data_IF_999816014017
#
_entry.id   IF_999816014017
#
_cell.length_a   1.000
_cell.length_b   1.000
_cell.length_c   1.000
_cell.angle_alpha   90.00
_cell.angle_beta   90.00
_cell.angle_gamma   90.00
#
_symmetry.space_group_name_H-M   'P 1'
#
loop_
_entity.id
_entity.type
_entity.pdbx_description
1 polymer ?
#
# COMPACT_ATOMS: atom_id res chain seq x y z
N UNK A 1 39.21 -11.26 1.42
CA UNK A 1 37.67 -11.29 2.17
C UNK A 1 37.41 -11.38 3.50
N UNK A 2 36.18 -11.00 4.59
CA UNK A 2 35.79 -11.35 4.94
C UNK A 2 34.58 -11.30 5.49
N UNK A 3 33.89 -12.77 5.96
CA UNK A 3 32.68 -13.34 6.10
C UNK A 3 31.46 -12.70 7.19
N UNK A 4 30.48 -12.06 6.92
CA UNK A 4 29.01 -11.36 6.90
C UNK A 4 28.55 -12.20 7.62
N UNK A 5 28.26 -12.32 9.25
CA UNK A 5 26.95 -12.80 9.20
C UNK A 5 25.81 -12.78 9.70
N UNK A 6 24.33 -13.40 9.63
CA UNK A 6 23.35 -13.04 10.35
C UNK A 6 23.72 -13.03 11.95
N UNK A 7 22.91 -12.56 12.64
CA UNK A 7 23.13 -12.62 13.99
C UNK A 7 21.87 -13.29 14.93
N UNK A 8 21.62 -14.73 14.50
CA UNK A 8 20.10 -15.05 14.86
C UNK A 8 20.42 -16.55 15.90
N UNK A 9 19.67 -16.44 16.82
CA UNK A 9 19.34 -17.81 17.80
C UNK A 9 19.12 -19.02 16.53
N UNK A 10 19.80 -20.03 16.96
CA UNK A 10 20.61 -20.28 18.31
C UNK A 10 21.95 -19.71 17.73
N UNK A 11 22.36 -19.36 16.57
CA UNK A 11 23.45 -19.14 15.77
C UNK A 11 24.02 -18.08 15.61
N UNK A 12 24.21 -17.51 16.85
CA UNK A 12 24.53 -15.84 16.84
C UNK A 12 26.41 -15.97 16.45
N UNK A 13 26.45 -14.34 16.14
CA UNK A 13 27.52 -14.20 16.06
C UNK A 13 28.68 -14.28 16.74
N UNK A 14 30.12 -14.88 16.72
CA UNK A 14 30.64 -15.41 17.91
C UNK A 14 31.93 -14.28 17.99
N UNK A 15 32.80 -14.38 19.08
CA UNK A 15 33.78 -13.59 19.37
C UNK A 15 34.99 -13.30 18.04
N UNK A 16 35.18 -12.14 17.40
CA UNK A 16 35.94 -12.05 16.37
C UNK A 16 35.07 -12.44 14.67
N UNK A 17 33.78 -12.71 15.00
CA UNK A 17 33.07 -12.72 13.82
C UNK A 17 32.27 -11.51 13.18
N UNK A 18 31.93 -11.12 12.35
CA UNK A 18 31.15 -9.72 12.51
C UNK A 18 29.93 -9.86 11.46
N UNK A 19 28.63 -9.46 12.15
CA UNK A 19 27.41 -9.16 11.46
C UNK A 19 26.82 -8.44 10.31
N UNK A 20 26.52 -8.52 9.49
CA UNK A 20 26.44 -8.21 8.28
C UNK A 20 25.84 -6.59 8.91
N UNK A 21 24.83 -6.36 9.67
CA UNK A 21 24.54 -4.75 9.83
C UNK A 21 25.41 -4.23 10.59
N UNK A 22 26.55 -4.83 11.24
CA UNK A 22 27.23 -4.04 11.69
C UNK A 22 28.17 -3.70 11.02
N UNK A 23 28.74 -4.23 9.98
CA UNK A 23 29.52 -4.24 8.66
C UNK A 23 29.57 -2.95 7.77
N UNK A 24 28.03 -3.30 7.77
CA UNK A 24 27.50 -2.39 7.07
C UNK A 24 27.17 -1.02 7.13
N UNK A 25 26.97 -0.72 8.76
CA UNK A 25 27.04 1.00 9.36
C UNK A 25 28.44 1.16 9.47
N UNK A 26 29.76 0.45 9.77
CA UNK A 26 30.86 0.45 9.68
C UNK A 26 31.38 0.87 8.29
N UNK A 27 30.68 0.55 7.50
CA UNK A 27 31.14 1.16 6.42
C UNK A 27 30.28 2.37 5.29
N UNK A 28 29.01 3.00 6.42
CA UNK A 28 28.58 3.94 5.81
C UNK A 28 29.12 5.04 6.47
N UNK A 29 29.72 4.52 7.73
CA UNK A 29 30.35 5.86 8.45
C UNK A 29 31.93 6.38 7.57
N UNK A 30 31.99 5.51 6.97
CA UNK A 30 33.44 6.06 6.16
C UNK A 30 32.81 6.32 4.69
N UNK A 31 31.78 5.84 4.02
CA UNK A 31 31.53 6.11 2.92
C UNK A 31 31.09 7.99 2.71
N UNK A 32 31.45 8.17 1.59
CA UNK A 32 30.05 9.32 0.87
C UNK A 32 28.97 8.89 -0.32
N UNK A 33 28.96 7.54 -0.80
CA UNK A 33 28.22 6.93 -1.78
C UNK A 33 28.16 5.71 -1.55
N UNK A 34 26.92 5.03 -1.27
CA UNK A 34 26.53 3.42 -1.41
C UNK A 34 25.64 3.37 -2.63
N UNK A 35 26.14 2.19 -3.83
CA UNK A 35 25.58 1.90 -4.85
C UNK A 35 25.21 0.15 -4.28
N UNK A 36 23.55 -0.04 -4.28
CA UNK A 36 22.98 -1.38 -3.71
C UNK A 36 22.97 -2.06 -5.41
N UNK A 37 22.89 -2.83 -5.82
CA UNK A 37 21.97 -4.17 -6.95
C UNK A 37 21.83 -5.45 -6.10
N UNK A 38 20.41 -5.36 -5.40
CA UNK A 38 20.08 -6.63 -4.86
C UNK A 38 18.72 -7.03 -5.92
N UNK A 39 17.87 -7.90 -5.66
CA UNK A 39 16.96 -8.89 -6.35
C UNK A 39 16.06 -8.62 -5.57
N UNK A 40 15.77 -8.32 -3.89
CA UNK A 40 14.89 -7.86 -3.05
C UNK A 40 14.82 -6.89 -2.48
N UNK A 41 14.00 -6.20 -1.55
CA UNK A 41 14.15 -4.94 -0.85
C UNK A 41 12.80 -5.07 -0.09
N UNK A 42 12.63 -4.53 1.13
CA UNK A 42 11.40 -4.46 1.77
C UNK A 42 11.15 -2.57 1.71
N UNK A 43 9.99 -2.10 2.10
CA UNK A 43 9.63 -0.72 2.16
C UNK A 43 10.23 -0.78 3.42
N UNK A 44 10.71 -1.09 4.47
CA UNK A 44 11.03 -0.36 5.80
C UNK A 44 12.27 -0.47 5.53
N UNK A 45 13.31 -1.13 4.42
CA UNK A 45 14.52 -1.10 4.08
C UNK A 45 14.55 -0.05 3.75
N UNK A 46 13.77 0.70 2.46
CA UNK A 46 14.24 2.11 1.24
C UNK A 46 13.72 2.77 2.49
N UNK A 47 12.91 2.92 3.64
CA UNK A 47 12.84 3.87 4.35
C UNK A 47 13.70 4.12 5.61
N UNK A 48 14.40 2.88 5.76
CA UNK A 48 15.70 3.07 7.08
C UNK A 48 16.72 3.70 6.14
N UNK A 49 16.92 3.24 4.37
CA UNK A 49 17.99 4.43 3.79
C UNK A 49 17.88 5.53 3.59
N UNK A 50 16.63 5.97 3.14
CA UNK A 50 16.16 7.59 3.32
C UNK A 50 17.02 8.16 4.88
N UNK A 51 16.16 7.48 6.06
CA UNK A 51 16.66 7.48 6.82
C UNK A 51 18.16 7.72 6.98
N UNK A 52 18.72 7.18 6.91
CA UNK A 52 20.34 7.28 6.83
C UNK A 52 20.95 8.82 5.81
N UNK A 53 20.50 8.69 4.88
CA UNK A 53 20.36 9.85 4.07
C UNK A 53 20.06 11.33 4.94
N UNK A 54 19.15 11.19 5.00
CA UNK A 54 18.40 12.80 5.96
C UNK A 54 19.59 13.17 7.56
N UNK A 55 20.05 11.52 8.07
CA UNK A 55 21.06 11.63 9.43
C UNK A 55 22.38 11.99 8.66
N UNK A 56 23.03 12.20 7.37
CA UNK A 56 23.78 12.53 6.26
C UNK A 56 24.85 11.59 7.08
N UNK A 57 24.53 10.58 6.98
CA UNK A 57 25.76 9.25 7.02
C UNK A 57 26.31 9.14 5.73
N UNK A 58 25.88 9.17 4.98
CA UNK A 58 26.30 8.98 3.46
C UNK A 58 25.58 10.29 2.80
N UNK A 59 26.33 10.53 1.64
CA UNK A 59 25.30 11.78 0.67
C UNK A 59 24.72 11.49 -0.01
N UNK A 60 25.02 10.42 -0.77
CA UNK A 60 24.38 9.82 -2.23
C UNK A 60 24.37 8.36 -1.97
N UNK A 61 23.10 7.21 -2.42
CA UNK A 61 22.26 6.15 -2.90
C UNK A 61 22.24 6.27 -3.99
N UNK A 62 22.43 5.06 -4.65
CA UNK A 62 21.92 4.47 -5.69
C UNK A 62 21.17 2.90 -5.28
N UNK A 63 19.88 2.73 -5.76
CA UNK A 63 19.36 1.52 -5.59
C UNK A 63 18.71 0.67 -6.91
N UNK A 64 19.36 -0.40 -6.82
CA UNK A 64 18.87 -0.66 -8.72
C UNK A 64 18.31 -2.36 -7.96
N UNK A 65 16.65 -2.55 -8.35
CA UNK A 65 16.12 -3.56 -7.66
C UNK A 65 15.67 -4.46 -8.84
N UNK A 66 15.90 -5.81 -8.99
CA UNK A 66 16.51 -7.02 -9.95
C UNK A 66 15.63 -7.72 -10.18
N UNK A 67 14.33 -8.08 -9.14
CA UNK A 67 13.25 -8.94 -9.44
C UNK A 67 12.06 -8.13 -9.61
N UNK A 68 11.47 -7.26 -9.03
CA UNK A 68 10.03 -6.53 -9.03
C UNK A 68 9.20 -6.02 -10.46
N UNK A 69 10.37 -5.68 -11.66
CA UNK A 69 9.59 -5.76 -13.19
C UNK A 69 8.99 -6.79 -13.43
N UNK A 70 9.54 -7.65 -13.45
CA UNK A 70 9.51 -8.86 -14.18
C UNK A 70 8.30 -10.16 -12.94
N UNK A 71 8.83 -9.99 -11.48
CA UNK A 71 7.50 -10.80 -10.82
C UNK A 71 6.83 -10.15 -10.06
N UNK A 72 6.11 -8.25 -10.62
CA UNK A 72 5.93 -7.30 -10.07
C UNK A 72 5.83 -6.77 -8.71
N UNK A 73 5.86 -5.78 -8.00
CA UNK A 73 6.05 -5.17 -7.02
C UNK A 73 4.92 -5.01 -5.73
N UNK A 74 5.09 -5.15 -4.22
CA UNK A 74 3.73 -4.84 -3.76
C UNK A 74 3.55 -3.31 -3.59
N UNK A 75 2.27 -2.74 -3.45
CA UNK A 75 1.61 -1.54 -3.82
C UNK A 75 2.34 -0.55 -3.20
N UNK A 76 2.53 -1.24 -2.00
CA UNK A 76 3.02 -0.17 -0.96
C UNK A 76 3.97 -0.14 -0.81
N UNK A 77 5.11 -0.77 -1.17
CA UNK A 77 6.50 -0.38 -1.79
C UNK A 77 6.62 0.07 -2.80
N UNK A 78 5.58 -0.28 -3.84
CA UNK A 78 6.24 0.78 -5.17
C UNK A 78 5.83 2.21 -4.96
N UNK A 79 4.82 2.45 -4.16
CA UNK A 79 4.32 3.86 -3.83
C UNK A 79 5.39 4.89 -3.12
N UNK A 80 5.81 3.90 -1.71
CA UNK A 80 7.20 4.32 -1.10
C UNK A 80 8.53 4.64 -1.79
N UNK A 81 8.71 3.39 -2.89
CA UNK A 81 9.83 3.83 -3.37
C UNK A 81 9.93 4.96 -4.93
N UNK A 82 8.21 5.10 -5.36
CA UNK A 82 8.59 6.56 -6.13
C UNK A 82 8.18 7.64 -5.39
N UNK A 83 8.13 7.75 -4.09
CA UNK A 83 7.71 8.86 -3.40
C UNK A 83 9.78 9.17 -3.33
N UNK A 84 9.84 8.42 -2.74
CA UNK A 84 11.50 8.27 -2.26
C UNK A 84 12.61 8.56 -3.04
N UNK A 85 12.05 7.83 -4.33
CA UNK A 85 13.24 8.53 -5.89
C UNK A 85 12.46 9.68 -6.18
N UNK A 86 11.82 10.40 -6.26
CA UNK A 86 11.41 11.82 -6.26
C UNK A 86 11.98 12.74 -5.41
N UNK A 87 11.64 12.20 -3.85
CA UNK A 87 12.54 13.10 -2.72
C UNK A 87 14.14 13.15 -3.18
N UNK A 88 15.05 11.92 -3.75
CA UNK A 88 15.85 11.65 -3.59
C UNK A 88 16.65 12.25 -5.00
N UNK A 89 15.59 12.48 -5.87
CA UNK A 89 16.28 13.61 -6.91
C UNK A 89 15.93 14.52 -7.21
N UNK A 90 14.90 15.29 -6.16
CA UNK A 90 15.11 16.78 -6.01
C UNK A 90 15.99 17.69 -4.99
N UNK A 91 16.67 16.80 -3.79
CA UNK A 91 17.48 16.99 -3.40
C UNK A 91 19.06 16.68 -3.65
N UNK A 92 19.39 15.83 -4.79
CA UNK A 92 20.06 15.13 -5.48
C UNK A 92 21.05 14.18 -4.70
N UNK A 93 20.48 13.07 -3.71
CA UNK A 93 20.47 12.85 -2.77
C UNK A 93 20.69 11.24 -3.18
N UNK A 94 19.87 10.69 -4.21
CA UNK A 94 19.84 9.15 -4.84
C UNK A 94 18.89 8.98 -5.73
N UNK A 95 19.02 7.70 -6.63
CA UNK A 95 18.17 7.09 -7.28
C UNK A 95 17.58 6.01 -7.49
N UNK A 96 16.21 5.30 -7.50
CA UNK A 96 16.17 4.19 -7.91
C UNK A 96 15.34 3.57 -8.77
N UNK A 97 16.82 2.48 -9.77
CA UNK A 97 16.29 1.87 -10.90
C UNK A 97 15.83 0.31 -10.57
N UNK A 98 14.81 -0.02 -11.43
CA UNK A 98 14.54 -1.33 -12.11
C UNK A 98 15.13 -2.12 -13.11
N UNK A 99 15.42 -3.30 -13.02
CA UNK A 99 16.29 -4.04 -13.93
C UNK A 99 15.12 -4.54 -14.69
N UNK A 100 14.84 -4.50 -16.13
CA UNK A 100 14.13 -4.70 -16.91
C UNK A 100 13.99 -6.22 -17.67
N UNK A 101 15.44 -6.34 -18.45
CA UNK A 101 15.51 -7.68 -19.69
C UNK A 101 15.72 -8.51 -18.67
N UNK A 102 16.20 -9.07 -17.14
CA UNK A 102 16.20 -10.35 -16.73
C UNK A 102 15.58 -10.24 -15.19
N UNK A 103 15.51 -11.04 -14.49
CA UNK A 103 15.74 -11.03 -13.27
C UNK A 103 17.12 -11.21 -13.03
N UNK A 104 17.28 -9.98 -12.09
CA UNK A 104 18.44 -10.06 -11.33
C UNK A 104 18.53 -10.67 -10.31
N UNK A 105 18.84 -11.21 -9.78
CA UNK A 105 19.19 -12.40 -8.20
C UNK A 105 19.96 -11.90 -7.69
N UNK A 106 21.28 -10.78 -7.55
CA UNK A 106 22.26 -10.99 -7.15
C UNK A 106 22.43 -9.84 -5.41
N UNK A 107 23.38 -9.97 -4.93
CA UNK A 107 23.40 -8.86 -3.68
C UNK A 107 24.88 -8.41 -3.78
N UNK A 108 24.97 -7.06 -4.16
CA UNK A 108 26.21 -6.21 -4.31
C UNK A 108 25.55 -4.95 -3.62
N UNK A 109 26.86 -4.88 -2.99
CA UNK A 109 26.86 -3.23 -2.10
C UNK A 109 28.26 -2.59 -2.25
N UNK A 110 28.57 -1.22 -3.03
CA UNK A 110 29.50 -1.03 -3.36
C UNK A 110 29.65 0.06 -2.59
N UNK A 111 30.57 0.60 -1.44
CA UNK A 111 30.56 1.61 -0.70
C UNK A 111 31.86 2.70 -1.48
N UNK A 112 31.71 4.20 -1.74
CA UNK A 112 32.64 4.58 -2.07
C UNK A 112 32.92 5.62 -1.76
N UNK A 113 34.34 6.81 -1.43
CA UNK A 113 34.69 8.03 -1.05
C UNK A 113 35.80 8.69 -2.15
N UNK A 114 35.39 9.46 -1.95
CA UNK A 114 35.99 10.32 -3.04
C UNK A 114 35.66 9.91 -4.65
N UNK A 115 35.01 9.66 -4.60
CA UNK A 115 34.21 8.82 -6.00
C UNK A 115 35.34 7.45 -6.09
N UNK A 116 35.82 7.01 -5.54
CA UNK A 116 36.67 5.69 -5.81
C UNK A 116 36.08 4.75 -4.84
N UNK A 117 35.93 3.19 -5.02
CA UNK A 117 34.93 2.22 -4.23
C UNK A 117 36.56 2.01 -3.89
N UNK A 118 36.01 1.62 -2.50
CA UNK A 118 37.30 1.02 -1.32
C UNK A 118 36.58 -0.35 -1.01
N UNK A 119 34.94 -0.23 -0.27
CA UNK A 119 34.78 -1.47 -0.06
C UNK A 119 33.28 -2.14 -0.50
N UNK A 120 33.37 -3.49 -0.67
CA UNK A 120 32.18 -4.14 -1.26
C UNK A 120 31.98 -5.49 -0.66
N UNK A 121 30.84 -5.53 -0.86
CA UNK A 121 29.61 -6.94 -0.14
C UNK A 121 29.14 -7.75 -0.87
N UNK A 122 29.08 -9.03 -1.10
CA UNK A 122 28.78 -9.76 -1.90
C UNK A 122 28.33 -11.08 -1.38
N UNK A 123 26.79 -11.42 -1.18
CA UNK A 123 26.46 -12.34 -0.65
C UNK A 123 25.01 -12.87 -0.88
N UNK A 124 24.37 -12.95 0.32
CA UNK A 124 23.00 -13.57 0.26
C UNK A 124 22.15 -12.78 1.01
N UNK A 125 22.26 -11.68 1.22
CA UNK A 125 21.79 -10.71 2.07
C UNK A 125 21.25 -9.41 1.13
N UNK A 126 19.60 -9.49 0.89
CA UNK A 126 19.01 -8.69 0.06
C UNK A 126 19.14 -7.23 1.21
N UNK A 127 18.30 -6.25 0.18
CA UNK A 127 18.29 -4.61 0.72
C UNK A 127 17.82 -5.03 2.06
N UNK A 128 16.39 -5.57 2.71
CA UNK A 128 16.04 -5.98 3.73
C UNK A 128 16.73 -6.27 4.90
N UNK A 129 18.28 -6.97 4.85
CA UNK A 129 18.52 -6.96 6.02
C UNK A 129 19.06 -5.88 6.76
N UNK A 130 18.65 -4.39 6.24
CA UNK A 130 19.41 -3.16 7.03
C UNK A 130 18.35 -3.05 7.37
N UNK A 131 17.23 -3.35 7.37
CA UNK A 131 15.48 -3.59 8.12
C UNK A 131 15.23 -4.73 8.24
N UNK A 132 15.52 -5.59 9.53
CA UNK A 132 14.41 -6.80 9.88
C UNK A 132 13.16 -6.56 10.28
N UNK A 133 12.41 -7.27 9.60
CA UNK A 133 11.13 -7.37 9.24
C UNK A 133 10.37 -9.00 9.53
N UNK A 134 9.00 -8.80 9.93
CA UNK A 134 8.65 -10.54 10.34
C UNK A 134 9.16 -11.79 8.76
N UNK A 135 9.09 -11.23 7.66
CA UNK A 135 8.98 -12.05 6.82
C UNK A 135 10.55 -12.36 6.94
N UNK A 136 11.82 -11.51 6.96
CA UNK A 136 13.16 -11.83 7.13
C UNK A 136 13.85 -12.45 8.30
N UNK A 137 13.39 -11.75 9.87
CA UNK A 137 13.82 -11.50 11.04
C UNK A 137 14.14 -13.38 10.90
N UNK A 138 13.46 -14.39 10.70
CA UNK A 138 14.20 -15.85 10.46
C UNK A 138 15.04 -16.26 9.32
N UNK A 139 15.19 -15.63 8.56
CA UNK A 139 16.56 -15.75 7.21
C UNK A 139 17.76 -15.84 7.94
N UNK A 140 18.23 -16.85 7.91
CA UNK A 140 19.77 -16.77 8.21
C UNK A 140 20.97 -17.19 6.76
N UNK A 141 21.58 -15.58 6.17
CA UNK A 141 22.02 -14.98 5.38
C UNK A 141 23.53 -15.52 5.63
N UNK A 142 24.70 -15.38 4.78
CA UNK A 142 25.55 -15.28 4.72
C UNK A 142 26.06 -14.39 3.49
N UNK A 143 27.24 -13.38 3.65
CA UNK A 143 28.09 -12.97 2.48
C UNK A 143 29.43 -12.83 3.67
N UNK A 144 29.99 -12.32 1.89
CA UNK A 144 31.37 -11.59 1.93
C UNK A 144 31.72 -10.13 1.50
N UNK A 145 32.20 -9.33 3.36
CA UNK A 145 33.24 -8.38 2.80
C UNK A 145 34.75 -8.47 1.93
N UNK A 146 34.75 -7.54 0.80
CA UNK A 146 36.06 -7.27 0.05
C UNK A 146 36.44 -6.25 0.89
N UNK A 147 37.96 -5.78 0.23
CA UNK A 147 38.58 -4.11 0.25
C UNK A 147 39.45 -4.63 -0.33
N UNK A 148 40.10 -5.59 -1.08
CA UNK A 148 40.50 -5.57 -2.11
C UNK A 148 40.28 -4.94 -3.38
N UNK A 149 41.69 -3.76 -3.73
CA UNK A 149 41.10 -2.95 -4.84
C UNK A 149 40.79 -3.41 -6.04
N UNK A 150 41.07 -4.70 -6.56
CA UNK A 150 40.77 -5.38 -7.80
C UNK A 150 39.20 -6.14 -8.23
N UNK A 151 39.12 -6.98 -6.76
CA UNK A 151 37.66 -7.18 -6.71
C UNK A 151 36.66 -6.27 -6.34
N UNK A 152 37.00 -5.07 -5.71
CA UNK A 152 35.76 -3.49 -5.48
C UNK A 152 35.64 -3.77 -6.89
N UNK A 153 37.31 -2.85 -7.63
CA UNK A 153 37.11 -2.66 -8.46
C UNK A 153 35.81 -3.32 -9.93
N UNK A 154 36.21 -4.76 -9.67
CA UNK A 154 35.16 -5.51 -10.09
C UNK A 154 34.10 -5.63 -10.21
N UNK A 155 33.91 -5.29 -9.24
CA UNK A 155 31.92 -5.39 -8.68
C UNK A 155 31.48 -3.79 -8.76
N UNK A 156 32.31 -3.00 -8.56
CA UNK A 156 31.75 -1.52 -8.64
C UNK A 156 31.71 -1.70 -10.27
N UNK A 157 32.32 -2.28 -11.35
CA UNK A 157 32.23 -2.01 -12.97
C UNK A 157 30.81 -2.60 -13.02
N UNK A 158 30.95 -4.13 -12.53
CA UNK A 158 29.82 -4.98 -12.83
C UNK A 158 28.06 -3.92 -12.32
N UNK A 159 28.12 -3.41 -11.10
CA UNK A 159 26.96 -2.59 -10.62
C UNK A 159 27.08 -1.61 -11.65
N UNK A 160 27.88 -1.12 -12.24
CA UNK A 160 27.71 0.50 -12.96
C UNK A 160 27.43 -0.22 -14.33
N UNK A 161 27.69 -1.29 -14.82
CA UNK A 161 26.85 -2.42 -16.53
C UNK A 161 25.53 -2.57 -16.29
N UNK A 162 25.03 -2.91 -14.92
CA UNK A 162 23.86 -3.19 -14.68
C UNK A 162 23.09 -1.74 -14.59
N UNK A 163 23.41 -0.65 -14.44
CA UNK A 163 22.94 0.62 -14.07
C UNK A 163 22.55 1.19 -15.33
N UNK A 164 23.14 0.77 -16.35
CA UNK A 164 22.90 1.54 -17.14
C UNK A 164 21.68 0.88 -18.48
N UNK A 165 21.28 1.92 -19.09
CA UNK A 165 19.43 1.87 -19.57
C UNK A 165 19.10 0.80 -20.20
N UNK A 166 20.24 0.12 -20.85
CA UNK A 166 20.09 -1.38 -21.42
C UNK A 166 19.68 -1.92 -20.99
N UNK A 167 19.69 -2.15 -19.43
CA UNK A 167 19.45 -3.26 -18.20
C UNK A 167 18.56 -2.64 -17.21
N UNK A 168 18.87 -1.07 -16.67
CA UNK A 168 17.82 -1.02 -15.75
C UNK A 168 17.29 0.61 -15.86
N UNK A 169 16.01 1.26 -15.39
CA UNK A 169 15.63 2.63 -15.58
C UNK A 169 15.38 3.24 -14.41
N UNK A 170 15.26 4.61 -13.98
CA UNK A 170 14.65 5.21 -12.72
C UNK A 170 13.62 4.25 -12.71
N UNK A 171 12.88 4.39 -11.38
CA UNK A 171 11.48 3.49 -11.38
C UNK A 171 10.44 4.45 -11.84
N UNK A 172 10.54 6.02 -11.75
CA UNK A 172 9.77 7.16 -12.09
C UNK A 172 9.71 7.34 -13.99
N UNK A 173 10.42 6.34 -14.77
CA UNK A 173 10.32 6.05 -16.01
C UNK A 173 9.70 4.37 -16.37
N UNK A 174 9.66 3.81 -15.42
CA UNK A 174 9.27 2.38 -15.71
C UNK A 174 7.63 2.61 -15.83
N UNK A 175 7.12 1.89 -17.18
CA UNK A 175 5.96 0.79 -17.65
C UNK A 175 5.47 -0.35 -17.63
N UNK A 176 4.37 -1.08 -17.72
CA UNK A 176 4.23 -2.24 -17.58
C UNK A 176 4.58 -2.87 -17.31
N UNK A 177 4.77 -2.66 -15.68
CA UNK A 177 5.10 -3.21 -14.78
C UNK A 177 3.99 -3.91 -13.53
N UNK A 178 3.60 -5.04 -13.47
CA UNK A 178 2.51 -5.42 -12.39
C UNK A 178 2.68 -4.83 -10.78
N UNK A 179 1.63 -4.28 -10.27
CA UNK A 179 1.34 -4.43 -9.40
C UNK A 179 0.83 -5.13 -8.44
N UNK A 180 1.69 -5.27 -7.26
CA UNK A 180 0.90 -6.74 -6.51
C UNK A 180 0.04 -6.29 -5.37
N UNK A 181 -1.31 -6.47 -5.32
CA UNK A 181 -2.22 -5.72 -4.52
C UNK A 181 -2.05 -6.29 -3.08
N UNK A 182 -2.05 -5.47 -2.36
CA UNK A 182 -2.09 -5.92 -0.79
C UNK A 182 -3.53 -6.05 -0.14
N UNK A 183 -3.69 -7.27 1.05
CA UNK A 183 -4.69 -7.25 1.34
C UNK A 183 -5.41 -6.14 2.72
N UNK A 184 -5.98 -5.63 2.37
CA UNK A 184 -6.69 -5.25 3.66
C UNK A 184 -6.87 -6.06 4.99
N UNK A 185 -6.45 -5.73 5.97
CA UNK A 185 -6.90 -6.31 7.06
C UNK A 185 -7.41 -5.80 8.28
N UNK A 186 -8.33 -4.69 7.27
CA UNK A 186 -9.11 -3.66 8.61
C UNK A 186 -10.28 -4.30 9.12
N UNK A 187 -10.82 -5.67 8.61
CA UNK A 187 -11.92 -5.68 8.42
C UNK A 187 -11.39 -7.20 8.87
N UNK A 188 -10.48 -7.67 9.90
CA UNK A 188 -10.47 -8.83 10.35
C UNK A 188 -11.17 -8.85 11.68
N UNK A 189 -11.58 -9.48 12.15
CA UNK A 189 -12.70 -10.19 13.23
C UNK A 189 -13.81 -8.99 13.34
N UNK A 190 -14.07 -8.09 12.28
CA UNK A 190 -15.62 -7.55 12.70
C UNK A 190 -16.69 -8.68 12.51
N UNK A 191 -17.06 -9.09 13.47
CA UNK A 191 -18.84 -9.63 13.63
C UNK A 191 -19.81 -9.53 12.69
N UNK A 192 -19.88 -8.57 11.97
CA UNK A 192 -20.81 -8.43 10.60
C UNK A 192 -20.23 -8.22 9.34
N UNK A 193 -19.32 -8.84 9.43
CA UNK A 193 -18.50 -8.93 7.76
C UNK A 193 -18.81 -11.06 8.08
N UNK A 194 -18.78 -11.37 6.77
CA UNK A 194 -17.77 -12.85 6.13
C UNK A 194 -16.99 -12.95 5.20
N UNK A 195 -16.45 -12.97 5.20
CA UNK A 195 -15.47 -13.64 3.70
C UNK A 195 -16.25 -14.68 3.26
N UNK A 196 -16.38 -14.55 1.83
CA UNK A 196 -16.62 -15.45 0.54
C UNK A 196 -15.44 -15.77 0.22
N UNK A 197 -15.42 -16.99 -0.19
CA UNK A 197 -14.37 -17.61 -1.06
C UNK A 197 -13.80 -17.13 -2.43
N UNK A 198 -13.55 -16.86 -3.42
CA UNK A 198 -13.24 -16.46 -4.78
C UNK A 198 -13.66 -16.76 -5.91
N UNK A 199 -14.36 -18.20 -5.56
CA UNK A 199 -15.33 -18.45 -6.64
C UNK A 199 -16.31 -18.14 -6.17
N UNK A 200 -16.98 -17.83 -4.98
CA UNK A 200 -18.29 -17.33 -4.49
C UNK A 200 -18.18 -15.60 -5.11
N UNK A 201 -17.17 -14.99 -5.30
CA UNK A 201 -17.26 -13.97 -5.42
C UNK A 201 -17.47 -13.50 -7.24
N UNK A 202 -16.74 -14.81 -7.75
CA UNK A 202 -16.51 -14.85 -9.13
C UNK A 202 -18.19 -15.31 -9.83
N UNK A 203 -18.78 -16.57 -8.99
CA UNK A 203 -20.40 -16.33 -9.16
C UNK A 203 -21.04 -15.18 -9.06
N UNK A 204 -21.36 -14.56 -8.03
CA UNK A 204 -22.21 -13.07 -7.79
C UNK A 204 -21.51 -12.30 -9.33
N UNK A 205 -20.24 -11.86 -9.69
CA UNK A 205 -19.27 -11.39 -10.71
C UNK A 205 -20.97 -11.60 -11.77
N UNK A 206 -20.62 -13.13 -12.27
CA UNK A 206 -21.56 -13.60 -13.41
C UNK A 206 -22.79 -13.58 -13.48
N UNK A 207 -23.49 -13.11 -12.44
CA UNK A 207 -24.66 -12.90 -12.63
C UNK A 207 -25.21 -11.32 -12.02
N UNK A 208 -24.23 -10.59 -12.43
CA UNK A 208 -24.85 -8.96 -12.49
C UNK A 208 -25.30 -8.58 -13.70
N UNK A 209 -26.21 -7.79 -13.21
CA UNK A 209 -27.36 -7.40 -14.31
C UNK A 209 -27.19 -6.14 -14.90
N UNK A 210 -27.49 -5.24 -15.99
CA UNK A 210 -27.60 -4.45 -17.06
C UNK A 210 -27.76 -3.34 -16.22
N UNK A 211 -28.13 -3.14 -14.31
CA UNK A 211 -28.43 -1.95 -13.14
C UNK A 211 -27.07 -2.22 -12.38
N UNK A 212 -26.48 -1.11 -12.61
CA UNK A 212 -25.33 -0.67 -11.76
C UNK A 212 -25.36 0.70 -12.26
N UNK A 213 -24.61 1.34 -10.70
CA UNK A 213 -24.25 2.36 -10.31
C UNK A 213 -22.59 2.80 -10.26
N UNK A 214 -22.43 4.15 -10.70
CA UNK A 214 -21.12 4.26 -10.28
C UNK A 214 -21.44 5.54 -9.39
N UNK A 215 -20.81 5.41 -7.65
CA UNK A 215 -20.93 6.18 -6.75
C UNK A 215 -19.29 7.16 -6.43
N UNK A 216 -19.44 8.45 -7.05
CA UNK A 216 -17.96 8.69 -6.94
C UNK A 216 -17.56 9.21 -5.45
N UNK A 217 -16.19 9.46 -5.29
CA UNK A 217 -15.66 9.84 -3.89
C UNK A 217 -15.58 10.68 -3.88
N UNK A 218 -15.85 11.35 -3.02
CA UNK A 218 -15.80 12.99 -2.87
C UNK A 218 -14.40 13.48 -1.93
N UNK A 219 -13.91 14.32 -2.36
CA UNK A 219 -12.67 14.31 -1.51
C UNK A 219 -11.85 15.49 -2.19
N UNK A 220 -11.36 16.25 -1.08
CA UNK A 220 -10.43 17.69 -1.87
C UNK A 220 -8.96 17.05 -2.33
N UNK A 221 -8.51 17.89 -3.31
CA UNK A 221 -7.01 17.60 -3.97
C UNK A 221 -6.27 18.27 -2.57
N UNK A 222 -4.55 17.73 -2.74
CA UNK A 222 -3.64 17.80 -1.94
C UNK A 222 -3.59 19.10 -1.19
N UNK A 223 -3.35 20.21 -2.10
CA UNK A 223 -3.52 21.32 -1.76
C UNK A 223 -4.17 22.02 -1.34
N UNK A 224 -6.08 21.43 -1.20
CA UNK A 224 -7.19 22.32 -0.91
C UNK A 224 -7.48 21.67 0.20
N UNK A 225 -6.83 20.59 1.28
CA UNK A 225 -6.64 20.04 2.33
C UNK A 225 -7.03 20.47 3.56
N UNK A 226 -6.45 22.18 3.52
CA UNK A 226 -6.23 22.93 4.26
C UNK A 226 -7.89 23.83 4.28
N UNK A 227 -8.71 23.72 3.09
CA UNK A 227 -9.82 24.81 3.13
C UNK A 227 -11.45 24.21 3.42
N UNK A 228 -11.22 24.11 4.54
CA UNK A 228 -12.44 24.34 5.73
C UNK A 228 -14.13 25.16 5.37
N UNK A 229 -14.29 25.17 4.02
CA UNK A 229 -15.14 25.77 3.34
C UNK A 229 -16.68 25.25 3.35
N UNK A 230 -16.47 23.88 3.47
CA UNK A 230 -17.68 22.92 3.31
C UNK A 230 -17.72 22.89 1.96
N UNK A 231 -17.02 23.08 0.99
CA UNK A 231 -16.92 22.59 -0.55
C UNK A 231 -16.00 21.84 -0.85
N UNK A 232 -14.94 21.84 -0.32
CA UNK A 232 -13.90 20.98 -0.81
C UNK A 232 -13.71 19.76 -0.04
N UNK A 233 -14.78 19.21 0.60
CA UNK A 233 -14.97 17.63 1.48
C UNK A 233 -14.06 17.73 2.36
N UNK A 234 -13.43 18.09 3.27
CA UNK A 234 -12.03 18.03 3.76
C UNK A 234 -12.53 18.06 5.57
N UNK A 235 -14.01 17.66 5.52
CA UNK A 235 -14.78 17.33 6.84
C UNK A 235 -16.02 17.07 6.58
N UNK A 236 -15.75 16.44 5.23
CA UNK A 236 -17.33 15.25 5.14
C UNK A 236 -16.91 14.23 4.31
N UNK A 237 -18.06 13.39 3.93
CA UNK A 237 -17.66 12.38 2.70
C UNK A 237 -17.23 11.05 3.57
N UNK A 238 -16.02 10.91 2.29
CA UNK A 238 -15.02 10.20 3.32
C UNK A 238 -13.77 10.57 4.16
N UNK A 239 -14.09 11.53 3.99
CA UNK A 239 -12.64 12.81 4.92
C UNK A 239 -13.81 12.90 6.64
N UNK A 240 -14.78 12.53 6.46
CA UNK A 240 -15.95 12.91 7.92
C UNK A 240 -15.41 13.01 9.24
N UNK A 241 -13.96 12.00 9.70
CA UNK A 241 -12.95 11.86 10.27
C UNK A 241 -12.56 12.88 10.95
N UNK A 242 -12.57 13.79 10.20
CA UNK A 242 -11.49 15.80 10.43
C UNK A 242 -12.86 16.79 10.94
N UNK A 243 -14.26 15.95 10.94
CA UNK A 243 -15.01 17.47 10.75
C UNK A 243 -15.11 17.31 12.45
N UNK A 244 -16.05 18.09 12.71
CA UNK A 244 -16.49 18.01 14.86
C UNK A 244 -16.85 17.02 15.55
N UNK A 245 -16.44 16.04 16.43
CA UNK A 245 -17.11 15.21 17.15
C UNK A 245 -17.75 15.40 17.67
N UNK A 246 -18.59 14.26 17.94
CA UNK A 246 -20.18 14.25 18.30
C UNK A 246 -19.70 14.51 20.30
N UNK A 247 -18.72 14.27 20.85
CA UNK A 247 -18.40 14.32 22.00
C UNK A 247 -17.04 15.30 21.71
N UNK A 248 -17.08 16.34 22.29
CA UNK A 248 -15.73 17.23 22.49
C UNK A 248 -14.65 16.09 22.83
N UNK A 249 -14.15 15.78 23.77
CA UNK A 249 -13.79 14.27 24.42
C UNK A 249 -13.12 13.25 22.91
N UNK A 250 -13.83 12.87 22.37
CA UNK A 250 -13.43 11.52 21.38
C UNK A 250 -13.26 12.40 19.74
N UNK A 251 -12.44 12.21 19.24
CA UNK A 251 -12.02 12.18 17.75
C UNK A 251 -12.78 10.97 17.25
N UNK A 252 -13.51 11.64 16.03
CA UNK A 252 -14.27 10.55 14.76
C UNK A 252 -13.00 9.62 14.71
N UNK A 253 -13.48 8.32 14.60
CA UNK A 253 -12.49 7.24 14.19
C UNK A 253 -12.21 7.57 12.88
N UNK A 254 -11.04 7.17 12.21
CA UNK A 254 -10.59 7.76 11.01
C UNK A 254 -11.24 6.30 9.94
N UNK A 255 -11.51 5.63 10.48
CA UNK A 255 -12.56 4.68 9.54
C UNK A 255 -14.31 5.34 9.80
N UNK A 256 -14.42 6.37 10.24
CA UNK A 256 -15.81 7.16 9.59
C UNK A 256 -15.71 8.21 8.47
N UNK A 257 -16.96 7.27 8.06
CA UNK A 257 -16.94 7.46 6.67
C UNK A 257 -18.44 7.90 6.46
N UNK A 258 -19.08 9.05 5.14
CA UNK A 258 -20.10 8.79 4.56
C UNK A 258 -20.25 9.22 3.32
N UNK A 259 -20.65 7.95 2.58
CA UNK A 259 -21.25 7.43 0.91
C UNK A 259 -22.09 8.52 1.20
N UNK A 260 -21.76 9.66 0.53
CA UNK A 260 -22.91 10.60 -0.02
C UNK A 260 -23.41 10.52 -1.03
N UNK A 261 -24.43 9.97 -1.64
CA UNK A 261 -24.33 9.63 -3.09
C UNK A 261 -25.78 10.77 -3.88
N UNK A 262 -25.59 11.46 -4.71
CA UNK A 262 -26.39 12.08 -4.92
C UNK A 262 -27.58 12.10 -5.73
N UNK A 263 -28.72 12.90 -5.91
CA UNK A 263 -29.97 12.90 -6.23
C UNK A 263 -30.18 12.54 -7.88
N UNK A 264 -28.34 12.94 -8.65
CA UNK A 264 -28.96 12.24 -9.79
C UNK A 264 -28.58 10.70 -10.37
N UNK A 265 -28.10 10.11 -9.23
CA UNK A 265 -28.02 8.69 -8.84
C UNK A 265 -29.01 8.11 -8.16
N UNK A 266 -29.55 8.31 -7.25
CA UNK A 266 -30.49 7.84 -6.35
C UNK A 266 -31.79 8.16 -6.85
N UNK A 267 -32.57 8.83 -7.73
CA UNK A 267 -33.05 8.94 -8.53
C UNK A 267 -33.71 7.78 -10.04
N UNK A 268 -32.45 7.00 -10.34
CA UNK A 268 -32.10 6.06 -10.97
C UNK A 268 -32.98 4.91 -11.34
N UNK A 269 -33.53 4.51 -11.83
CA UNK A 269 -34.55 2.90 -11.64
C UNK A 269 -33.77 2.15 -11.74
N UNK A 270 -34.12 1.39 -10.65
CA UNK A 270 -33.66 0.15 -9.91
C UNK A 270 -32.34 0.41 -8.70
N UNK A 271 -31.99 1.69 -8.24
CA UNK A 271 -31.58 2.28 -7.14
C UNK A 271 -32.17 1.53 -6.04
N UNK A 272 -31.13 0.78 -4.87
CA UNK A 272 -31.58 0.47 -3.74
C UNK A 272 -33.33 1.56 -2.69
N UNK A 273 -33.85 0.90 -2.38
CA UNK A 273 -34.79 1.61 -2.05
C UNK A 273 -34.34 1.77 -0.48
N UNK A 274 -35.06 2.98 0.14
CA UNK A 274 -35.41 4.13 1.34
C UNK A 274 -34.91 3.14 2.63
N UNK A 275 -34.24 3.02 3.44
CA UNK A 275 -34.28 1.97 4.65
C UNK A 275 -34.48 0.09 4.36
N UNK A 276 -34.25 0.02 3.09
CA UNK A 276 -34.65 -1.69 2.93
C UNK A 276 -33.02 -2.09 2.98
N UNK A 277 -32.65 -3.20 3.33
CA UNK A 277 -31.16 -3.81 3.82
C UNK A 277 -31.57 -4.52 2.59
N UNK A 278 -29.97 -4.73 2.23
CA UNK A 278 -29.86 -5.48 1.00
C UNK A 278 -28.45 -6.17 1.47
N UNK A 279 -27.65 -7.18 0.59
CA UNK A 279 -26.57 -7.81 1.00
C UNK A 279 -26.12 -7.01 -0.24
N UNK A 280 -24.24 -6.97 0.66
CA UNK A 280 -23.10 -6.40 -0.51
C UNK A 280 -21.98 -7.28 -0.81
N UNK A 281 -22.12 -7.90 -1.63
CA UNK A 281 -20.71 -8.62 -1.90
C UNK A 281 -19.71 -7.65 -2.74
N UNK A 282 -18.50 -7.55 -1.86
CA UNK A 282 -17.08 -6.95 -2.58
C UNK A 282 -16.39 -7.18 -3.25
N UNK A 283 -15.51 -6.57 -4.65
CA UNK A 283 -14.93 -7.53 -4.98
C UNK A 283 -13.60 -8.29 -4.57
N UNK A 284 -13.05 -8.23 -3.36
CA UNK A 284 -11.99 -8.36 -2.55
C UNK A 284 -13.04 -9.64 -1.69
N UNK A 285 -13.86 -9.83 -1.69
CA UNK A 285 -14.41 -10.94 -0.86
C UNK A 285 -15.17 -10.69 0.44
N UNK A 286 -15.72 -9.76 0.45
CA UNK A 286 -16.28 -9.67 1.65
C UNK A 286 -17.86 -9.63 1.74
N UNK A 287 -18.82 -10.09 2.47
CA UNK A 287 -20.08 -10.04 2.51
C UNK A 287 -20.76 -9.45 3.40
N UNK A 288 -21.98 -8.86 3.46
CA UNK A 288 -22.45 -8.03 5.05
C UNK A 288 -23.52 -7.38 4.20
N UNK A 289 -24.32 -6.39 5.19
CA UNK A 289 -25.49 -6.22 4.77
C UNK A 289 -25.24 -4.67 4.90
N UNK A 290 -25.72 -3.57 4.14
CA UNK A 290 -26.03 -2.55 3.65
C UNK A 290 -27.77 -1.69 3.42
N UNK A 291 -27.59 -0.49 3.62
CA UNK A 291 -28.80 -0.40 3.46
C UNK A 291 -28.51 1.40 2.83
N UNK A 292 -30.05 1.93 2.40
CA UNK A 292 -29.57 3.51 1.70
C UNK A 292 -30.91 4.10 2.64
N UNK A 293 -30.06 5.42 3.27
CA UNK A 293 -30.77 6.10 4.41
C UNK A 293 -31.28 7.93 3.84
N UNK A 294 -31.47 8.90 5.11
CA UNK A 294 -31.50 10.11 4.96
C UNK A 294 -32.04 10.62 4.00
N UNK A 295 -32.35 11.29 3.99
CA UNK A 295 -33.26 12.51 2.85
C UNK A 295 -32.69 12.71 1.68
N UNK A 296 -33.71 12.22 0.61
CA UNK A 296 -33.40 11.70 -1.05
C UNK A 296 -32.77 10.51 -1.03
N UNK A 297 -32.77 9.77 0.01
CA UNK A 297 -32.54 8.23 -0.29
C UNK A 297 -29.99 8.46 -0.35
N UNK A 298 -29.64 9.05 0.03
CA UNK A 298 -28.50 9.81 -0.06
C UNK A 298 -27.49 8.93 0.77
N UNK A 299 -27.74 8.38 1.57
CA UNK A 299 -26.64 8.34 2.74
C UNK A 299 -26.24 6.28 2.32
N UNK A 300 -25.36 5.67 1.79
CA UNK A 300 -25.34 4.38 1.55
C UNK A 300 -24.36 3.97 3.07
N UNK A 301 -24.81 2.97 3.69
CA UNK A 301 -24.22 2.49 5.25
C UNK A 301 -24.49 1.44 4.89
N UNK A 302 -23.19 0.61 6.05
CA UNK A 302 -23.57 -0.54 6.29
C UNK A 302 -24.41 -0.96 7.75
N UNK A 303 -25.45 -1.87 7.72
CA UNK A 303 -26.17 -2.02 8.65
C UNK A 303 -25.29 -3.02 10.12
N UNK A 304 -25.68 -2.24 10.95
CA UNK A 304 -24.87 -2.61 12.35
C UNK A 304 -23.49 -1.72 13.05
N UNK A 305 -22.94 -1.96 11.69
CA UNK A 305 -21.22 -1.24 12.34
C UNK A 305 -20.99 0.32 10.35
N UNK A 306 -21.48 1.30 11.47
CA UNK A 306 -21.01 2.41 10.75
C UNK A 306 -19.95 2.33 9.85
N UNK A 307 -18.49 1.58 10.46
CA UNK A 307 -17.45 1.75 10.15
C UNK A 307 -16.88 0.55 9.17
N UNK A 308 -17.79 -0.15 8.76
CA UNK A 308 -17.59 -1.26 7.83
C UNK A 308 -17.16 -1.19 6.53
N UNK A 309 -17.87 0.10 6.38
CA UNK A 309 -17.64 0.10 4.69
C UNK A 309 -16.35 1.07 4.71
N UNK A 310 -15.91 1.74 6.05
CA UNK A 310 -14.70 2.71 5.77
C UNK A 310 -13.61 2.16 6.30
N UNK A 311 -13.65 0.58 6.98
CA UNK A 311 -12.77 -0.33 6.92
C UNK A 311 -12.16 -0.84 5.45
N UNK A 312 -13.15 -0.85 4.86
CA UNK A 312 -13.32 -1.81 3.57
C UNK A 312 -12.46 -0.66 2.29
N UNK A 313 -12.56 0.63 2.47
CA UNK A 313 -12.43 1.62 1.38
C UNK A 313 -11.16 1.97 1.76
N UNK A 314 -10.98 2.77 2.95
CA UNK A 314 -9.81 3.35 3.73
C UNK A 314 -8.55 2.27 3.73
N UNK A 315 -8.60 1.09 4.29
CA UNK A 315 -8.11 -0.07 4.20
C UNK A 315 -7.51 -0.79 3.10
N UNK A 316 -8.18 -0.58 1.94
CA UNK A 316 -7.83 -1.13 0.96
C UNK A 316 -6.69 0.59 0.39
N UNK A 317 -6.80 1.74 0.43
CA UNK A 317 -5.96 2.69 0.30
C UNK A 317 -4.74 2.47 1.12
N UNK A 318 -4.73 2.33 2.27
CA UNK A 318 -3.60 2.15 3.87
C UNK A 318 -2.87 1.07 2.97
N UNK A 319 -4.02 -0.29 2.49
CA UNK A 319 -2.94 -1.28 2.01
C UNK A 319 -2.08 -1.05 0.69
N UNK A 320 -2.78 -0.14 0.14
CA UNK A 320 -1.68 -0.10 -1.14
C UNK A 320 -0.47 1.21 -0.95
N UNK A 321 -0.53 1.35 0.43
CA UNK A 321 0.19 2.46 1.39
C UNK A 321 0.43 4.06 0.62
N UNK A 322 -1.02 4.54 0.17
CA UNK A 322 -1.16 5.26 -0.27
C UNK A 322 -1.53 6.25 0.53
N UNK A 323 -1.78 6.46 2.03
CA UNK A 323 -2.21 7.24 3.45
C UNK A 323 -1.72 5.94 4.09
N UNK A 324 -1.65 6.52 5.15
CA UNK A 324 -1.46 6.41 7.18
C UNK A 324 -3.12 5.97 7.99
N UNK A 325 -3.44 5.32 8.71
CA UNK A 325 -3.97 5.83 9.45
C UNK A 325 -4.17 6.18 10.87
N UNK A 326 -5.04 7.47 10.90
CA UNK A 326 -4.36 8.02 12.53
C UNK A 326 -4.94 7.41 13.08
N UNK A 327 -4.33 7.72 14.60
CA UNK A 327 -4.93 7.01 15.96
C UNK A 327 -6.29 8.63 16.65
N UNK A 328 -5.78 9.67 16.33
CA UNK A 328 -6.57 10.76 16.60
C UNK A 328 -6.42 11.59 15.63
N UNK A 329 -7.35 11.76 15.15
CA UNK A 329 -7.62 12.40 13.60
C UNK A 329 -7.61 14.36 14.15
N UNK A 330 -7.94 14.63 15.32
CA UNK A 330 -7.71 15.99 16.13
C UNK A 330 -6.30 16.58 16.05
N UNK A 331 -5.02 15.26 16.48
CA UNK A 331 -3.86 15.35 16.30
C UNK A 331 -3.01 15.65 14.92
N UNK A 332 -3.51 14.69 13.97
CA UNK A 332 -2.92 14.93 12.34
C UNK A 332 -3.22 16.19 12.10
N UNK A 333 -2.30 17.66 12.48
CA UNK A 333 -2.60 19.27 12.37
C UNK A 333 -2.11 19.07 10.90
N UNK A 334 -1.06 17.97 10.40
CA UNK A 334 -0.88 18.02 8.72
C UNK A 334 -1.42 17.69 7.87
N UNK A 335 -2.69 16.95 7.99
CA UNK A 335 -4.19 16.04 7.56
C UNK A 335 -3.04 14.57 7.12
N UNK A 336 -2.08 14.14 7.44
CA UNK A 336 -1.85 13.21 6.50
C UNK A 336 -2.46 11.72 6.62
N UNK A 337 -3.39 11.76 7.33
CA UNK A 337 -4.73 10.84 7.06
C UNK A 337 -5.63 10.75 6.04
N UNK A 338 -5.62 12.60 5.77
CA UNK A 338 -6.87 12.66 4.79
C UNK A 338 -6.44 11.80 3.29
N UNK A 339 -7.71 11.29 2.80
CA UNK A 339 -8.30 10.92 1.56
C UNK A 339 -8.16 12.18 0.71
N UNK A 340 -7.09 12.25 -0.67
CA UNK A 340 -7.18 13.21 -1.76
C UNK A 340 -7.56 12.98 -2.98
N UNK A 341 -7.41 13.68 -4.07
CA UNK A 341 -7.47 13.16 -5.58
C UNK A 341 -6.56 12.44 -6.29
N UNK A 342 -5.21 12.87 -5.91
CA UNK A 342 -4.45 12.18 -6.08
C UNK A 342 -3.47 11.09 -5.28
N UNK A 343 -4.53 10.45 -4.41
CA UNK A 343 -4.36 9.21 -3.89
C UNK A 343 -4.96 8.33 -4.35
N UNK A 344 -6.59 8.99 -4.82
CA UNK A 344 -7.54 7.89 -6.06
C UNK A 344 -6.77 7.72 -7.37
N UNK A 345 -6.37 8.83 -8.15
CA UNK A 345 -5.78 8.85 -8.98
C UNK A 345 -4.45 7.69 -8.83
N UNK A 346 -3.30 7.50 -7.94
CA UNK A 346 -2.33 6.70 -7.50
C UNK A 346 -3.44 5.51 -7.29
N UNK A 347 -4.46 5.35 -6.73
CA UNK A 347 -4.78 3.91 -6.76
C UNK A 347 -5.67 3.48 -8.22
N UNK A 348 -5.39 4.43 -9.14
CA UNK A 348 -6.17 4.28 -10.35
C UNK A 348 -8.26 3.85 -10.29
N UNK A 349 -8.60 4.56 -9.10
CA UNK A 349 -10.39 4.57 -8.94
C UNK A 349 -10.59 5.46 -8.06
N UNK A 350 -11.36 6.08 -8.60
CA UNK A 350 -12.32 7.80 -7.98
C UNK A 350 -13.72 7.52 -8.10
N UNK A 351 -14.44 6.10 -7.67
CA UNK A 351 -15.86 5.59 -8.09
C UNK A 351 -15.75 4.33 -7.38
N UNK A 352 -16.78 3.86 -6.71
CA UNK A 352 -17.33 3.24 -6.49
C UNK A 352 -18.32 2.17 -7.66
N UNK A 353 -18.17 0.99 -7.95
CA UNK A 353 -19.77 0.38 -8.81
C UNK A 353 -20.54 -0.47 -7.62
N UNK A 354 -21.68 0.13 -7.72
CA UNK A 354 -22.55 -0.87 -6.88
C UNK A 354 -23.58 -1.31 -8.05
N UNK A 355 -23.15 -2.97 -8.36
CA UNK A 355 -23.87 -3.16 -9.81
C UNK A 355 -25.36 -4.36 -8.60
N UNK A 356 -26.42 -4.53 -9.26
CA UNK A 356 -27.20 -5.36 -9.34
C UNK A 356 -27.20 -6.92 -9.87
N UNK A 357 -27.21 -7.98 -8.73
CA UNK A 357 -27.41 -9.24 -9.33
C UNK A 357 -28.54 -9.26 -9.75
N UNK A 358 -29.22 -10.63 -10.11
CA UNK A 358 -30.24 -11.40 -10.15
C UNK A 358 -30.38 -12.34 -9.14
N UNK A 359 -29.35 -12.72 -8.25
CA UNK A 359 -29.39 -13.52 -6.67
C UNK A 359 -30.10 -12.93 -5.77
N UNK A 360 -30.68 -13.69 -4.81
CA UNK A 360 -31.34 -13.07 -3.40
C UNK A 360 -30.83 -13.96 -2.54
N UNK A 361 -30.43 -13.54 -1.25
CA UNK A 361 -30.31 -14.41 -0.28
C UNK A 361 -30.51 -13.94 1.28
N UNK A 362 -31.41 -14.99 2.06
CA UNK A 362 -32.36 -15.52 2.95
C UNK A 362 -31.42 -14.85 4.28
N UNK A 363 -31.76 -13.35 4.81
CA UNK A 363 -31.64 -13.06 5.98
C UNK A 363 -32.12 -13.80 7.40
N UNK A 364 -31.60 -14.38 8.24
CA UNK A 364 -32.01 -15.20 9.27
C UNK A 364 -31.80 -13.95 10.43
N UNK A 365 -33.06 -13.33 10.96
CA UNK A 365 -32.73 -12.48 11.95
C UNK A 365 -33.83 -13.06 12.99
N UNK A 366 -33.04 -13.42 14.34
CA UNK A 366 -33.73 -13.60 16.02
C UNK A 366 -33.81 -12.60 16.68
N UNK A 367 -35.02 -12.48 16.83
CA UNK A 367 -35.39 -11.01 18.08
C UNK A 367 -35.23 -11.70 19.26
N UNK A 368 -35.37 -10.74 20.70
CA UNK A 368 -34.78 -10.52 22.01
C UNK A 368 -35.96 -12.14 22.59
N UNK A 369 -36.68 -11.96 21.84
CA UNK A 369 -37.92 -13.09 22.64
C UNK A 369 -37.51 -14.62 21.94
N UNK A 370 -36.87 -14.48 20.60
CA UNK A 370 -36.33 -16.09 20.07
C UNK A 370 -37.09 -16.23 18.82
N UNK A 371 -37.72 -15.10 18.44
CA UNK A 371 -38.81 -15.41 16.95
C UNK A 371 -37.57 -15.48 16.00
N UNK A 372 -37.61 -16.56 15.28
CA UNK A 372 -36.83 -16.02 13.69
C UNK A 372 -37.55 -15.62 12.78
N UNK A 373 -37.63 -14.99 11.96
CA UNK A 373 -37.60 -14.25 10.74
C UNK A 373 -36.66 -14.72 9.68
N UNK A 374 -37.47 -14.94 8.34
CA UNK A 374 -36.57 -15.26 7.44
C UNK A 374 -37.31 -14.73 6.19
N UNK A 375 -35.85 -13.67 5.67
CA UNK A 375 -36.17 -12.23 4.61
C UNK A 375 -35.32 -12.40 3.72
N UNK A 376 -36.26 -12.36 2.63
CA UNK A 376 -34.96 -12.43 0.86
C UNK A 376 -35.14 -11.47 0.70
N UNK A 377 -33.54 -11.04 0.97
CA UNK A 377 -32.35 -9.93 -0.05
C UNK A 377 -32.52 -9.86 -1.12
N UNK A 378 -32.34 -8.69 -1.62
CA UNK A 378 -31.66 -9.07 -3.39
C UNK A 378 -29.61 -8.69 -2.57
N UNK A 379 -28.96 -9.27 -3.82
CA UNK A 379 -27.39 -9.01 -3.31
C UNK A 379 -27.06 -8.23 -4.40
N UNK A 380 -26.26 -7.74 -4.29
CA UNK A 380 -25.22 -6.54 -4.63
C UNK A 380 -23.86 -6.67 -4.58
N UNK A 381 -23.29 -6.42 -5.77
CA UNK A 381 -21.63 -6.41 -5.99
C UNK A 381 -20.97 -5.19 -5.58
N UNK A 382 -20.25 -4.52 -5.24
CA UNK A 382 -19.70 -3.66 -4.57
C UNK A 382 -18.09 -3.05 -5.12
N UNK A 383 -17.85 -2.40 -5.95
CA UNK A 383 -16.30 -3.03 -6.58
C UNK A 383 -15.72 -1.39 -6.15
N UNK A 384 -14.60 -2.03 -5.57
CA UNK A 384 -13.45 -1.02 -5.58
C UNK A 384 -12.09 -1.17 -6.43
N UNK A 385 -11.87 -2.08 -7.46
CA UNK A 385 -11.06 -2.24 -7.94
C UNK A 385 -9.89 -1.31 -9.04
N UNK A 386 -8.68 -0.88 -9.07
CA UNK A 386 -7.78 -0.29 -9.63
C UNK A 386 -8.62 -0.94 -11.13
N UNK A 387 -7.77 0.13 -12.17
CA UNK A 387 -8.31 -0.16 -13.74
C UNK A 387 -6.38 -0.43 -13.73
N UNK A 388 -6.59 -1.93 -14.41
CA UNK A 388 -5.36 -2.07 -14.96
C UNK A 388 -5.64 -1.44 -15.93
N UNK A 389 -3.91 -0.96 -16.21
CA UNK A 389 -3.52 -0.06 -17.08
C UNK A 389 -3.12 -1.20 -18.38
N UNK A 390 -3.87 -1.92 -18.90
CA UNK A 390 -3.85 -2.26 -19.92
C UNK A 390 -4.73 -1.65 -20.89
N UNK A 391 -3.90 -0.67 -21.31
CA UNK A 391 -3.85 0.40 -21.96
C UNK A 391 -3.40 -0.51 -23.62
N UNK A 392 -3.82 -0.70 -24.50
CA UNK A 392 -3.89 -1.92 -25.38
C UNK A 392 -2.36 -2.02 -25.72
N UNK A 393 -2.24 -3.32 -26.32
CA UNK A 393 -0.57 -3.59 -26.97
C UNK A 393 -0.54 -2.72 -28.80
#
# INVERSE_FOLDING_TARGET
MHLLYSNILPLRVKPGEQSFLDAFTHSLDEADRLDVATGYASKGALLEIDRILQENTVSKVRINLGMYFIEGMPEGMYHAAMELAEKWQDTGQGEIHLVRPFKYHGKVYVFYKNDQPFRAFIGSHNLGAVKLEAANRRQYELSAMTENPEEVKALAKFVEELWQPKCSLPIADITGMTLITEKNMALNGVQEVSQLPPNSVELYDKHITLTSFELPLKVPAADERFMDDGKHYTKSNINVAYAAPRNARKARDWYEIQLTVSKSITTIEGYPEKNQPFFVVTDDGYWFKAHTTSDGNKQFSAVGNELLIGRWLKGRLEAAGLVKAVNNTQEDTDRTGMITKEMLAAYGRDTLILAKTDQKAVDVCENEEGEVTRTELDVWLLSFEQKMGNDEA
#
